data_IF_613022607219
#
_entry.id   IF_613022607219
#
_cell.length_a   1.000
_cell.length_b   1.000
_cell.length_c   1.000
_cell.angle_alpha   90.00
_cell.angle_beta   90.00
_cell.angle_gamma   90.00
#
_symmetry.space_group_name_H-M   'P 1'
#
loop_
_entity.id
_entity.type
_entity.pdbx_description
1 polymer ?
#
# COMPACT_ATOMS: atom_id res chain seq x y z
N UNK A 1 -2.32 -43.62 19.65
CA UNK A 1 -0.78 -44.06 20.33
C UNK A 1 -1.13 -42.44 21.57
N UNK A 2 -0.69 -42.52 22.14
CA UNK A 2 -0.38 -41.24 23.10
C UNK A 2 1.37 -41.23 23.39
N UNK A 3 1.47 -40.41 23.61
CA UNK A 3 2.81 -40.38 23.26
C UNK A 3 3.48 -40.62 25.28
N UNK A 4 4.24 -40.95 25.39
CA UNK A 4 4.28 -40.99 27.37
C UNK A 4 5.75 -40.30 27.39
N UNK A 5 5.66 -39.62 27.32
CA UNK A 5 6.78 -38.03 27.41
C UNK A 5 7.73 -38.47 28.65
N UNK A 6 6.98 -39.21 29.61
CA UNK A 6 7.01 -39.40 31.37
C UNK A 6 8.50 -40.26 31.14
N UNK A 7 8.29 -41.55 29.91
CA UNK A 7 9.13 -42.62 30.06
C UNK A 7 10.58 -41.96 29.18
N UNK A 8 10.92 -41.13 28.35
CA UNK A 8 12.01 -40.21 27.68
C UNK A 8 12.45 -39.42 28.50
N UNK A 9 11.78 -38.53 29.47
CA UNK A 9 11.98 -37.97 30.41
C UNK A 9 13.18 -38.68 31.77
N UNK A 10 13.00 -39.90 31.40
CA UNK A 10 13.23 -41.14 32.92
C UNK A 10 14.40 -42.13 31.96
N UNK A 11 14.54 -42.04 30.93
CA UNK A 11 15.73 -42.57 30.31
C UNK A 11 17.21 -41.61 30.64
N UNK A 12 16.97 -41.00 30.26
CA UNK A 12 18.15 -39.52 30.06
C UNK A 12 17.83 -38.32 30.38
N UNK A 13 18.01 -37.69 31.93
CA UNK A 13 17.45 -36.72 32.34
C UNK A 13 17.71 -35.33 31.64
N UNK A 14 18.57 -34.88 31.03
CA UNK A 14 19.38 -34.56 30.14
C UNK A 14 19.16 -34.34 28.83
N UNK A 15 19.09 -35.32 28.28
CA UNK A 15 18.97 -35.81 27.07
C UNK A 15 17.47 -35.87 26.53
N UNK A 16 16.85 -36.51 26.51
CA UNK A 16 15.57 -36.27 26.63
C UNK A 16 15.05 -35.19 26.35
N UNK A 17 14.60 -33.99 27.31
CA UNK A 17 13.98 -32.93 27.04
C UNK A 17 14.51 -31.99 26.09
N UNK A 18 15.79 -32.01 25.80
CA UNK A 18 16.53 -31.35 25.13
C UNK A 18 16.54 -32.12 23.60
N UNK A 19 16.43 -32.92 23.51
CA UNK A 19 16.13 -33.73 21.94
C UNK A 19 14.19 -33.31 22.03
N UNK A 20 13.68 -33.46 22.22
CA UNK A 20 12.10 -32.90 22.43
C UNK A 20 12.23 -31.76 22.18
N UNK A 21 12.86 -30.81 23.07
CA UNK A 21 12.51 -29.27 22.71
C UNK A 21 13.27 -28.98 21.62
N UNK A 22 14.69 -29.29 21.06
CA UNK A 22 14.90 -28.95 19.98
C UNK A 22 14.28 -29.67 18.19
N UNK A 23 13.45 -30.81 18.70
CA UNK A 23 12.84 -31.59 17.60
C UNK A 23 11.89 -30.96 17.59
N UNK A 24 10.65 -30.76 18.61
CA UNK A 24 9.86 -29.83 18.20
C UNK A 24 10.14 -27.93 17.95
N UNK A 25 11.64 -27.08 18.09
CA UNK A 25 11.91 -26.19 17.76
C UNK A 25 12.28 -26.72 16.04
N UNK A 26 12.88 -27.19 15.61
CA UNK A 26 13.09 -27.67 14.24
C UNK A 26 11.73 -28.21 13.16
N UNK A 27 10.97 -28.76 13.85
CA UNK A 27 9.25 -29.25 13.23
C UNK A 27 9.09 -27.87 12.58
N UNK A 28 8.69 -26.60 14.20
CA UNK A 28 8.08 -25.88 13.78
C UNK A 28 8.75 -24.65 12.92
N UNK A 29 10.64 -24.80 13.28
CA UNK A 29 11.03 -23.98 11.97
C UNK A 29 11.18 -24.16 10.73
N UNK A 30 11.64 -25.35 10.42
CA UNK A 30 11.63 -26.12 9.22
C UNK A 30 10.41 -26.18 8.04
N UNK A 31 9.02 -26.42 8.89
CA UNK A 31 7.96 -26.77 8.48
C UNK A 31 7.56 -25.06 8.02
N UNK A 32 7.71 -24.14 9.57
CA UNK A 32 7.52 -22.27 9.21
C UNK A 32 8.45 -21.50 8.09
N UNK A 33 9.52 -22.46 7.87
CA UNK A 33 10.32 -21.50 6.81
C UNK A 33 9.88 -22.15 5.42
N UNK A 34 9.42 -23.56 5.29
CA UNK A 34 8.97 -23.66 4.20
C UNK A 34 7.55 -23.07 3.69
N UNK A 35 6.63 -23.00 4.68
CA UNK A 35 5.45 -22.62 4.63
C UNK A 35 5.39 -20.95 3.75
N UNK A 36 6.99 -20.74 4.94
CA UNK A 36 6.86 -18.95 4.65
C UNK A 36 7.62 -19.27 3.07
N UNK A 37 8.38 -19.67 2.41
CA UNK A 37 8.65 -19.81 1.15
C UNK A 37 7.82 -20.09 0.61
N UNK A 38 7.06 -21.05 0.84
CA UNK A 38 5.53 -21.34 -0.56
C UNK A 38 4.93 -19.89 -0.42
N UNK A 39 4.42 -19.35 0.94
CA UNK A 39 3.86 -18.63 0.80
C UNK A 39 4.40 -17.43 -0.06
N UNK A 40 5.78 -16.93 0.41
CA UNK A 40 6.52 -15.73 -0.50
C UNK A 40 6.65 -16.40 -1.50
N UNK A 41 6.42 -17.17 -2.10
CA UNK A 41 6.67 -17.45 -3.26
C UNK A 41 5.24 -17.25 -4.34
N UNK A 42 3.96 -17.94 -3.85
CA UNK A 42 2.78 -17.94 -4.37
C UNK A 42 2.59 -16.17 -4.38
N UNK A 43 3.21 -15.59 -3.36
CA UNK A 43 3.08 -13.79 -3.25
C UNK A 43 3.56 -13.58 -4.16
N UNK A 44 4.75 -13.61 -4.50
CA UNK A 44 5.93 -13.32 -5.95
C UNK A 44 5.38 -13.42 -7.21
N UNK A 45 4.54 -14.70 -7.33
CA UNK A 45 3.82 -14.88 -8.73
C UNK A 45 3.36 -13.80 -8.53
N UNK A 46 1.72 -14.03 -7.51
CA UNK A 46 0.68 -13.04 -7.88
C UNK A 46 1.07 -11.79 -7.96
N UNK A 47 2.03 -11.09 -7.27
CA UNK A 47 2.72 -9.74 -7.41
C UNK A 47 3.06 -9.21 -8.87
N UNK A 48 3.74 -10.08 -9.45
CA UNK A 48 4.47 -9.85 -10.89
C UNK A 48 3.10 -9.13 -11.96
N UNK A 49 2.01 -9.58 -11.43
CA UNK A 49 0.95 -8.79 -12.79
C UNK A 49 -0.04 -7.22 -11.83
N UNK A 50 0.73 -7.18 -10.57
CA UNK A 50 -0.46 -6.31 -9.73
C UNK A 50 0.18 -5.04 -9.18
N UNK A 51 0.70 -4.02 -9.65
CA UNK A 51 1.36 -2.60 -8.44
C UNK A 51 0.46 -2.45 -7.34
N UNK A 52 -1.15 -2.76 -7.73
CA UNK A 52 -1.86 -2.19 -6.82
C UNK A 52 -2.12 -3.06 -5.38
N UNK A 53 -1.89 -4.25 -5.63
CA UNK A 53 -2.26 -5.19 -4.80
C UNK A 53 -0.79 -5.14 -3.55
N UNK A 54 0.03 -4.71 -3.87
CA UNK A 54 1.01 -3.97 -3.04
C UNK A 54 0.64 -3.33 -1.52
N UNK A 55 -0.08 -2.37 -2.00
CA UNK A 55 -1.22 -1.89 -1.06
C UNK A 55 -1.72 -2.60 -0.11
N UNK A 56 -2.80 -3.58 -0.98
CA UNK A 56 -4.01 -3.75 0.04
C UNK A 56 -3.05 -4.86 1.05
N UNK A 57 -2.43 -5.64 0.57
CA UNK A 57 -1.61 -6.54 1.42
C UNK A 57 -0.97 -5.72 2.31
N UNK A 58 0.30 -4.96 2.34
CA UNK A 58 0.38 -4.14 3.37
C UNK A 58 -0.20 -3.74 4.15
N UNK A 59 -1.43 -3.00 3.94
CA UNK A 59 -2.46 -2.50 4.45
C UNK A 59 -2.86 -3.72 5.62
N UNK A 60 -3.22 -4.95 5.06
CA UNK A 60 -3.71 -5.92 5.78
C UNK A 60 -2.70 -7.01 6.89
N UNK A 61 -1.33 -6.70 6.50
CA UNK A 61 -0.45 -7.14 7.26
C UNK A 61 -0.44 -6.10 8.83
N UNK A 62 -0.40 -4.49 8.03
CA UNK A 62 -0.20 -3.27 8.95
C UNK A 62 -1.31 -3.86 10.45
N UNK A 63 -2.93 -3.97 9.46
CA UNK A 63 -3.91 -4.51 10.57
C UNK A 63 -3.80 -5.81 11.43
N UNK A 64 -3.06 -6.61 11.05
CA UNK A 64 -2.95 -8.29 11.51
C UNK A 64 -1.87 -7.63 12.53
N UNK A 65 -0.50 -7.09 12.35
CA UNK A 65 0.34 -6.67 13.43
C UNK A 65 -0.03 -5.48 14.56
N UNK A 66 -0.80 -4.49 14.17
CA UNK A 66 -1.68 -3.76 15.12
C UNK A 66 -3.01 -4.67 16.08
N UNK A 67 -3.47 -6.08 15.13
CA UNK A 67 -4.18 -6.64 15.94
C UNK A 67 -3.32 -7.60 17.53
N UNK A 68 -2.76 -8.14 16.54
CA UNK A 68 -1.56 -8.86 17.51
C UNK A 68 -0.51 -8.11 18.49
N UNK A 69 -1.25 -6.63 18.79
CA UNK A 69 -0.23 -5.81 19.56
C UNK A 69 1.22 -5.69 19.91
N UNK A 70 1.93 -6.20 18.50
CA UNK A 70 2.98 -6.48 18.82
C UNK A 70 4.02 -5.27 18.15
N UNK A 71 3.67 -4.30 17.75
CA UNK A 71 4.17 -3.20 16.95
C UNK A 71 3.61 -1.47 17.72
N UNK A 72 4.40 -1.50 18.74
CA UNK A 72 4.28 -0.06 19.35
C UNK A 72 5.17 0.73 18.15
N UNK A 73 3.98 1.56 17.98
CA UNK A 73 4.02 2.34 16.71
C UNK A 73 5.63 3.18 16.36
N UNK A 74 6.22 3.07 15.43
CA UNK A 74 7.50 3.61 14.85
C UNK A 74 6.64 5.03 14.24
N UNK A 75 7.04 6.19 14.85
CA UNK A 75 7.03 7.67 14.23
C UNK A 75 7.29 7.79 13.00
N UNK A 76 8.01 7.11 12.55
CA UNK A 76 8.26 6.91 10.99
C UNK A 76 7.02 6.62 10.56
N UNK A 77 6.21 5.69 10.56
CA UNK A 77 5.23 5.47 9.82
C UNK A 77 4.20 5.75 9.78
N UNK A 78 3.62 6.63 10.66
CA UNK A 78 2.81 7.59 11.08
C UNK A 78 2.98 8.84 9.66
N UNK A 79 4.28 9.36 9.76
CA UNK A 79 4.82 10.71 9.14
C UNK A 79 4.91 10.01 7.25
N UNK A 80 4.76 9.08 7.24
CA UNK A 80 4.85 8.48 5.52
C UNK A 80 3.38 8.70 5.27
N UNK A 81 2.36 7.91 6.32
CA UNK A 81 0.83 8.11 5.85
C UNK A 81 0.33 9.51 5.79
N UNK A 82 0.89 10.68 6.49
CA UNK A 82 0.33 11.55 5.96
C UNK A 82 1.23 12.28 4.83
N UNK A 83 2.51 12.05 4.59
CA UNK A 83 2.43 12.64 3.46
C UNK A 83 2.61 12.16 2.25
N UNK A 84 1.82 10.89 2.34
CA UNK A 84 1.16 9.89 1.30
C UNK A 84 -0.09 10.55 0.75
N UNK A 85 -1.20 10.91 2.16
CA UNK A 85 -2.39 11.69 2.00
C UNK A 85 -2.17 13.36 1.34
N UNK A 86 -1.09 13.59 1.74
CA UNK A 86 -0.96 15.16 1.08
C UNK A 86 -0.71 14.69 -0.27
N UNK A 87 0.16 14.19 -0.79
CA UNK A 87 0.71 14.24 -1.83
C UNK A 87 -0.34 13.63 -3.21
N UNK A 88 -1.16 12.86 -2.70
CA UNK A 88 -2.60 13.03 -3.71
C UNK A 88 -3.16 13.70 -3.39
N UNK A 89 -3.31 14.44 -2.22
CA UNK A 89 -4.44 16.01 -2.22
C UNK A 89 -3.63 17.16 -3.17
N UNK A 90 -2.44 16.75 -4.03
CA UNK A 90 -1.46 18.07 -4.60
C UNK A 90 -1.67 17.58 -6.00
N UNK A 91 -1.63 16.11 -6.31
CA UNK A 91 -1.81 15.86 -7.70
C UNK A 91 -3.30 16.12 -8.13
N UNK A 92 -4.08 15.81 -7.73
CA UNK A 92 -5.66 15.97 -8.44
C UNK A 92 -5.78 17.68 -8.86
N UNK A 93 -5.30 18.99 -7.91
CA UNK A 93 -5.13 20.28 -8.96
C UNK A 93 -4.25 20.82 -9.73
N UNK A 94 -2.58 19.59 -9.84
CA UNK A 94 -2.04 19.60 -10.93
C UNK A 94 -2.33 19.08 -12.25
N UNK A 95 -3.01 18.30 -12.22
CA UNK A 95 -3.37 17.56 -13.66
C UNK A 95 -4.75 18.23 -14.36
N UNK A 96 -5.43 19.02 -13.57
CA UNK A 96 -6.89 19.99 -14.02
C UNK A 96 -6.04 21.53 -14.11
N UNK A 97 -5.08 21.60 -14.48
CA UNK A 97 -4.59 23.07 -14.28
C UNK A 97 -4.83 23.50 -15.98
N UNK A 98 -4.12 22.80 -17.26
CA UNK A 98 -4.56 22.69 -18.31
C UNK A 98 -5.56 23.17 -18.36
N UNK A 99 -7.00 22.19 -17.87
CA UNK A 99 -8.13 22.74 -18.06
C UNK A 99 -8.73 23.84 -17.58
N UNK A 100 -8.13 24.59 -16.76
CA UNK A 100 -8.22 25.69 -16.41
C UNK A 100 -8.07 27.08 -17.17
N UNK A 101 -6.61 26.51 -17.57
CA UNK A 101 -5.93 27.66 -18.79
C UNK A 101 -7.13 27.75 -20.21
N UNK A 102 -7.36 26.01 -20.58
CA UNK A 102 -7.94 26.32 -21.86
C UNK A 102 -9.56 27.15 -21.17
N UNK A 103 -10.15 26.90 -20.65
CA UNK A 103 -11.04 27.60 -19.86
C UNK A 103 -11.06 29.02 -20.18
N UNK A 104 -10.09 29.70 -19.35
CA UNK A 104 -10.02 31.11 -19.36
C UNK A 104 -9.43 31.43 -20.47
N UNK A 105 -8.46 30.81 -21.60
CA UNK A 105 -8.24 31.22 -23.31
C UNK A 105 -9.70 31.30 -23.90
N UNK A 106 -10.73 30.43 -23.52
CA UNK A 106 -12.14 29.82 -24.42
C UNK A 106 -12.85 31.58 -24.01
N UNK A 107 -13.10 31.88 -22.45
CA UNK A 107 -13.55 32.96 -22.30
C UNK A 107 -13.02 34.17 -22.63
N UNK A 108 -11.61 34.28 -22.87
CA UNK A 108 -10.93 35.35 -23.51
C UNK A 108 -11.31 35.95 -24.85
N UNK A 109 -11.16 34.33 -25.50
CA UNK A 109 -11.54 34.44 -27.06
C UNK A 109 -13.15 34.76 -27.47
N UNK A 110 -14.01 34.62 -26.48
CA UNK A 110 -15.20 34.94 -26.63
C UNK A 110 -15.24 36.44 -26.25
N UNK A 111 -14.80 36.73 -25.31
CA UNK A 111 -15.07 38.69 -25.12
C UNK A 111 -14.35 39.09 -26.40
N UNK A 112 -13.12 38.92 -26.78
CA UNK A 112 -12.67 39.67 -28.32
C UNK A 112 -13.63 39.59 -29.34
N UNK A 113 -13.98 38.08 -29.81
CA UNK A 113 -14.70 38.09 -30.66
C UNK A 113 -16.05 38.88 -30.48
N UNK A 114 -17.14 39.04 -29.45
CA UNK A 114 -17.85 39.65 -28.85
C UNK A 114 -17.38 41.24 -29.44
N UNK A 115 -16.52 41.68 -28.76
CA UNK A 115 -15.79 43.12 -29.04
C UNK A 115 -15.78 43.23 -30.31
N UNK A 116 -15.21 42.86 -30.82
CA UNK A 116 -14.91 42.73 -33.18
C UNK A 116 -16.05 42.58 -33.52
N UNK A 117 -17.05 42.01 -33.30
CA UNK A 117 -18.35 42.05 -33.66
C UNK A 117 -19.16 43.15 -33.52
N UNK A 118 -18.76 43.98 -32.32
CA UNK A 118 -19.71 44.87 -31.87
C UNK A 118 -18.94 46.63 -32.68
N UNK A 119 -17.43 46.24 -32.39
CA UNK A 119 -16.86 47.46 -33.39
C UNK A 119 -17.24 47.23 -34.99
N UNK A 120 -17.63 46.32 -35.56
CA UNK A 120 -17.95 45.92 -36.89
C UNK A 120 -19.27 45.82 -37.47
N UNK A 121 -20.62 46.22 -35.88
CA UNK A 121 -21.63 46.46 -36.19
C UNK A 121 -21.88 48.25 -36.27
N UNK A 122 -20.70 48.91 -35.56
CA UNK A 122 -20.49 50.19 -35.25
C UNK A 122 -20.09 51.27 -36.90
N UNK A 123 -19.27 50.33 -37.15
CA UNK A 123 -19.04 50.99 -38.54
C UNK A 123 -19.42 50.78 -39.43
N UNK A 124 -20.35 49.77 -39.82
CA UNK A 124 -21.78 49.61 -40.30
C UNK A 124 -23.03 50.44 -40.27
N UNK A 125 -23.20 51.18 -38.89
CA UNK A 125 -24.11 51.90 -38.73
C UNK A 125 -23.76 53.15 -38.98
N UNK A 126 -22.69 54.12 -38.91
CA UNK A 126 -22.62 54.90 -40.14
C UNK A 126 -22.39 56.03 -39.03
N UNK A 127 -21.24 56.45 -38.75
CA UNK A 127 -20.94 58.02 -38.80
C UNK A 127 -19.40 58.18 -39.20
#
# INVERSE_FOLDING_TARGET
MKFDVSQIMGADAFLGPFCFALFMFLVVFVCLSMFLSIINDSFRHAKGNQEQDQIILSFMLKKFLRWTGLKRLNQSEIQEERDCRMRSQYFDPVENFPYKIDQLLEALNRIYIAQKIDLARLEKAGF
#
